data_IF_771656803610
#
_entry.id   IF_771656803610
#
_cell.length_a   1.000
_cell.length_b   1.000
_cell.length_c   1.000
_cell.angle_alpha   90.00
_cell.angle_beta   90.00
_cell.angle_gamma   90.00
#
_symmetry.space_group_name_H-M   'P 1'
#
loop_
_entity.id
_entity.type
_entity.pdbx_description
1 polymer ?
#
# COMPACT_ATOMS: atom_id res chain seq x y z
N UNK A 1 -14.32 2.09 -17.31
CA UNK A 1 -12.95 3.08 -18.16
C UNK A 1 -12.07 2.67 -16.98
N UNK A 2 -10.69 2.53 -17.42
CA UNK A 2 -9.19 2.22 -16.79
C UNK A 2 -8.43 3.84 -16.88
N UNK A 3 -8.38 4.33 -15.56
CA UNK A 3 -7.44 5.96 -16.25
C UNK A 3 -6.25 5.63 -15.72
N UNK A 4 -5.69 4.92 -15.22
CA UNK A 4 -3.94 4.65 -15.09
C UNK A 4 -3.56 3.79 -14.78
N UNK A 5 -2.54 3.29 -14.61
CA UNK A 5 -2.07 1.54 -14.43
C UNK A 5 -0.42 2.50 -13.82
N UNK A 6 -0.05 1.37 -13.37
CA UNK A 6 0.99 1.36 -12.18
C UNK A 6 2.57 2.07 -12.89
N UNK A 7 2.38 1.68 -14.14
CA UNK A 7 3.65 1.75 -15.24
C UNK A 7 3.97 3.44 -15.40
N UNK A 8 2.59 4.31 -15.21
CA UNK A 8 2.62 5.60 -15.43
C UNK A 8 3.87 6.70 -14.88
N UNK A 9 3.60 6.37 -13.17
CA UNK A 9 4.17 7.30 -12.27
C UNK A 9 4.73 6.77 -10.81
N UNK A 10 5.38 5.72 -10.82
CA UNK A 10 5.31 4.38 -9.31
C UNK A 10 5.48 5.55 -8.09
N UNK A 11 5.87 6.70 -7.87
CA UNK A 11 5.58 7.48 -6.62
C UNK A 11 4.42 7.72 -6.25
N UNK A 12 3.50 8.15 -7.45
CA UNK A 12 2.24 8.69 -7.19
C UNK A 12 1.28 7.40 -6.71
N UNK A 13 2.05 5.80 -6.42
CA UNK A 13 1.05 5.14 -6.76
C UNK A 13 1.11 3.84 -5.46
N UNK A 14 2.07 4.53 -4.35
CA UNK A 14 2.31 3.92 -3.01
C UNK A 14 1.47 4.46 -2.16
N UNK A 15 1.03 4.27 -1.29
CA UNK A 15 -0.38 4.26 -0.34
C UNK A 15 -0.65 3.31 0.72
N UNK A 16 -0.60 4.12 1.67
CA UNK A 16 -1.59 3.27 3.33
C UNK A 16 -2.92 2.82 2.90
N UNK A 17 -3.12 2.06 3.57
CA UNK A 17 -4.84 1.94 3.10
C UNK A 17 -5.51 0.93 4.39
N UNK A 18 -6.65 1.05 4.41
CA UNK A 18 -7.67 0.05 5.72
C UNK A 18 -7.59 -1.02 4.62
N UNK A 19 -7.13 -2.22 4.91
CA UNK A 19 -7.46 -3.41 4.45
C UNK A 19 -9.18 -4.02 4.53
N UNK A 20 -9.75 -4.48 3.45
CA UNK A 20 -10.86 -4.82 3.46
C UNK A 20 -12.20 -3.58 4.17
N UNK A 21 -11.33 -2.39 4.06
CA UNK A 21 -12.22 -0.98 4.94
C UNK A 21 -12.27 -1.33 6.00
N UNK A 22 -11.70 -2.06 7.19
CA UNK A 22 -11.43 -2.19 8.14
C UNK A 22 -11.23 -1.04 8.85
N UNK A 23 -11.65 0.17 9.34
CA UNK A 23 -10.73 1.84 9.54
C UNK A 23 -10.56 0.98 11.35
N UNK A 24 -11.14 -0.16 12.09
CA UNK A 24 -10.41 -0.37 13.20
C UNK A 24 -8.44 -1.01 13.42
N UNK A 25 -8.52 -1.44 12.03
CA UNK A 25 -7.18 -2.25 11.97
C UNK A 25 -6.39 -1.35 11.52
N UNK A 26 -4.95 -1.51 11.54
CA UNK A 26 -3.79 -0.95 11.30
C UNK A 26 -3.29 -0.64 9.86
N UNK A 27 -3.16 0.56 9.30
CA UNK A 27 -2.69 0.55 7.86
C UNK A 27 -2.29 -0.16 7.79
N UNK A 28 -2.04 -0.71 6.04
CA UNK A 28 -0.85 -1.77 5.71
C UNK A 28 -0.31 -0.62 3.98
N UNK A 29 0.90 -0.83 3.87
CA UNK A 29 1.16 -0.60 2.37
C UNK A 29 0.82 -1.18 1.11
N UNK A 30 0.64 -0.59 0.30
CA UNK A 30 -0.29 -1.11 -1.10
C UNK A 30 0.12 -0.32 -2.25
N UNK A 31 0.95 -0.84 -3.56
CA UNK A 31 1.01 -0.20 -4.72
C UNK A 31 -0.37 -0.01 -5.71
N UNK A 32 -0.35 1.02 -5.78
CA UNK A 32 -2.04 1.16 -6.89
C UNK A 32 -1.41 0.38 -8.40
N UNK A 33 -2.64 -0.81 -8.68
CA UNK A 33 -1.69 -1.45 -10.10
C UNK A 33 -3.37 -0.71 -11.08
N UNK A 34 -4.22 -0.47 -10.28
CA UNK A 34 -4.97 -0.15 -11.71
C UNK A 34 -6.42 1.03 -10.82
N UNK A 35 -6.26 2.16 -11.10
CA UNK A 35 -7.85 3.28 -10.96
C UNK A 35 -8.91 2.90 -12.22
N UNK A 36 -9.71 2.96 -11.78
CA UNK A 36 -11.20 2.74 -12.26
C UNK A 36 -12.19 3.42 -11.82
N UNK A 37 -13.15 3.56 -12.56
CA UNK A 37 -14.73 3.46 -12.01
C UNK A 37 -15.43 2.37 -12.13
N UNK A 38 -16.60 2.44 -11.19
CA UNK A 38 -16.91 1.06 -10.53
C UNK A 38 -18.23 1.80 -10.13
N UNK A 39 -19.84 1.53 -10.59
CA UNK A 39 -21.05 2.36 -10.78
C UNK A 39 -20.72 3.84 -9.83
N UNK A 40 -20.05 4.20 -10.54
CA UNK A 40 -19.98 6.04 -10.53
C UNK A 40 -18.85 6.47 -9.65
N UNK A 41 -18.18 5.34 -9.11
CA UNK A 41 -17.13 5.88 -7.70
C UNK A 41 -16.09 5.55 -8.32
N UNK A 42 -14.80 6.51 -8.55
CA UNK A 42 -13.13 6.23 -8.26
C UNK A 42 -12.87 5.15 -7.62
N UNK A 43 -12.09 4.36 -7.72
CA UNK A 43 -11.75 2.57 -7.46
C UNK A 43 -10.23 2.77 -7.46
N UNK A 44 -9.65 1.52 -6.26
CA UNK A 44 -8.59 1.57 -6.99
C UNK A 44 -8.19 0.07 -6.94
N UNK A 45 -7.61 -0.84 -7.68
CA UNK A 45 -7.08 -2.02 -6.87
C UNK A 45 -5.72 -2.73 -6.68
N UNK A 46 -5.10 -3.08 -5.76
CA UNK A 46 -4.06 -3.30 -5.35
C UNK A 46 -3.48 -4.68 -4.68
N UNK A 47 -2.64 -5.19 -5.10
CA UNK A 47 -1.85 -6.21 -5.05
C UNK A 47 -1.34 -6.50 -3.28
N UNK A 48 -2.13 -7.55 -2.49
CA UNK A 48 -1.77 -7.48 -0.86
C UNK A 48 -0.39 -8.00 -0.75
N UNK A 49 0.23 -7.13 0.18
CA UNK A 49 1.81 -8.00 0.54
C UNK A 49 1.44 -8.67 1.21
N UNK A 50 2.72 -9.89 1.12
CA UNK A 50 2.81 -11.32 1.23
C UNK A 50 3.63 -11.44 2.55
N UNK A 51 3.47 -11.98 3.59
CA UNK A 51 4.48 -12.15 4.42
C UNK A 51 4.12 -11.39 6.07
N UNK A 52 4.72 -11.76 7.07
CA UNK A 52 5.03 -11.40 8.12
C UNK A 52 6.85 -11.39 8.40
N UNK A 53 6.93 -9.84 8.70
CA UNK A 53 8.49 -10.05 8.86
C UNK A 53 9.10 -9.10 10.16
N UNK A 54 9.91 -9.73 10.88
CA UNK A 54 10.22 -9.23 12.24
C UNK A 54 10.67 -7.40 11.78
N UNK A 55 9.91 -6.75 12.55
CA UNK A 55 9.81 -5.42 12.37
C UNK A 55 11.06 -4.34 13.37
N UNK A 56 12.60 -4.32 12.81
CA UNK A 56 13.38 -3.74 13.48
C UNK A 56 12.75 -2.05 14.09
N UNK A 57 11.85 -1.38 13.49
CA UNK A 57 11.84 -0.15 13.63
C UNK A 57 10.69 -0.14 15.06
N UNK A 58 9.89 -1.16 15.08
CA UNK A 58 8.94 -1.29 16.29
C UNK A 58 9.15 -0.53 17.64
N UNK A 59 10.60 -0.61 18.21
CA UNK A 59 11.34 -0.62 18.85
C UNK A 59 11.06 1.19 19.05
N UNK A 60 10.98 2.17 18.31
CA UNK A 60 10.67 3.43 18.20
C UNK A 60 9.77 4.48 16.96
N UNK A 61 8.76 4.15 18.67
CA UNK A 61 7.09 4.00 17.85
C UNK A 61 7.03 5.71 17.56
N UNK A 62 7.94 6.56 17.90
CA UNK A 62 8.25 8.08 17.44
C UNK A 62 8.73 7.79 16.02
N UNK A 63 9.25 7.02 15.40
CA UNK A 63 9.96 7.53 14.01
C UNK A 63 8.85 6.20 13.28
N UNK A 64 8.34 6.80 12.04
CA UNK A 64 7.24 6.69 11.42
C UNK A 64 7.70 5.18 9.97
N UNK A 65 8.69 4.54 10.80
CA UNK A 65 9.33 3.31 9.69
C UNK A 65 8.67 2.33 10.03
N UNK A 66 8.32 1.45 9.27
CA UNK A 66 8.42 -0.17 9.65
C UNK A 66 9.07 -0.93 8.15
N UNK A 67 9.35 -1.95 8.61
CA UNK A 67 9.84 -3.29 7.73
C UNK A 67 8.68 -4.07 7.04
N UNK A 68 8.64 -4.08 5.57
CA UNK A 68 7.67 -4.70 4.64
C UNK A 68 8.14 -5.97 4.02
N UNK A 69 7.70 -6.91 4.07
CA UNK A 69 8.01 -7.58 2.30
C UNK A 69 7.82 -6.59 1.31
N UNK A 70 8.52 -6.73 0.19
CA UNK A 70 8.11 -6.29 -1.28
C UNK A 70 7.34 -7.35 -2.06
N UNK A 71 7.15 -8.17 -1.54
CA UNK A 71 6.66 -9.51 -2.07
C UNK A 71 5.28 -9.36 -2.03
N UNK A 72 4.40 -9.52 -3.19
CA UNK A 72 2.58 -8.93 -3.26
C UNK A 72 1.98 -10.00 -3.94
N UNK A 73 1.05 -10.46 -3.29
CA UNK A 73 0.25 -11.52 -3.76
C UNK A 73 -0.74 -11.11 -5.36
N UNK A 74 -0.56 -12.24 -6.03
CA UNK A 74 -1.68 -12.00 -7.40
C UNK A 74 -2.97 -11.60 -7.25
N UNK A 75 -3.55 -11.83 -5.75
CA UNK A 75 -4.92 -11.58 -5.56
C UNK A 75 -4.70 -9.61 -5.30
N UNK A 76 -5.70 -9.07 -6.26
CA UNK A 76 -6.20 -8.11 -5.99
C UNK A 76 -7.31 -7.54 -4.88
N UNK A 77 -6.88 -6.75 -3.96
CA UNK A 77 -7.81 -5.88 -3.50
C UNK A 77 -8.25 -4.79 -4.09
N UNK A 78 -10.52 -4.60 -3.95
CA UNK A 78 -10.55 -3.11 -4.42
C UNK A 78 -11.16 -2.18 -3.31
N UNK A 79 -10.12 -1.24 -3.25
CA UNK A 79 -10.15 -0.63 -2.44
C UNK A 79 -10.70 0.72 -2.63
N UNK A 80 -11.52 1.41 -2.08
CA UNK A 80 -12.13 2.63 -2.08
C UNK A 80 -11.29 4.31 -1.86
N UNK A 81 -11.39 4.79 -2.21
CA UNK A 81 -10.94 6.28 -2.01
C UNK A 81 -10.45 6.77 -0.01
N UNK A 82 -12.01 6.54 0.18
CA UNK A 82 -12.16 6.57 1.90
C UNK A 82 -11.49 5.60 2.75
N UNK A 83 -10.66 4.92 2.50
CA UNK A 83 -10.00 4.01 3.00
C UNK A 83 -8.80 4.37 2.67
N UNK A 84 -7.96 4.76 2.25
CA UNK A 84 -6.78 5.64 1.78
C UNK A 84 -6.79 6.79 3.04
N UNK A 85 -5.54 5.94 3.44
CA UNK A 85 -5.02 6.86 4.61
C UNK A 85 -3.87 8.29 4.02
N UNK A 86 -2.50 7.82 3.15
CA UNK A 86 -1.45 8.54 2.92
C UNK A 86 -0.93 8.16 1.81
N UNK A 87 -0.38 8.61 0.92
CA UNK A 87 0.89 8.77 0.34
C UNK A 87 1.87 8.40 0.70
N UNK A 88 3.18 7.22 1.00
CA UNK A 88 4.37 7.05 2.10
C UNK A 88 5.60 6.94 0.90
N UNK A 89 6.69 7.13 1.60
CA UNK A 89 8.26 6.64 0.44
C UNK A 89 8.16 5.33 1.25
N UNK A 90 9.30 4.48 0.25
CA UNK A 90 9.86 3.55 0.54
C UNK A 90 10.99 3.71 -0.02
N UNK A 91 12.22 2.94 0.77
CA UNK A 91 13.62 2.10 0.45
C UNK A 91 13.26 0.84 0.14
N UNK A 92 14.28 0.10 -0.69
CA UNK A 92 14.25 -1.47 -0.85
C UNK A 92 15.57 -1.52 -0.30
N UNK A 93 15.32 -2.52 0.93
CA UNK A 93 16.98 -2.83 1.65
C UNK A 93 17.32 -3.97 0.85
N UNK A 94 16.58 -5.06 0.85
CA UNK A 94 17.06 -6.05 -0.11
C UNK A 94 15.87 -6.31 -1.19
N UNK A 95 16.14 -7.69 -1.83
CA UNK A 95 15.25 -7.83 -3.45
C UNK A 95 13.50 -7.98 -2.57
N UNK A 96 13.23 -9.07 -1.34
CA UNK A 96 12.03 -9.06 -0.55
C UNK A 96 12.02 -8.06 0.56
N UNK A 97 12.39 -7.28 0.61
CA UNK A 97 12.01 -5.97 1.58
C UNK A 97 11.75 -4.85 1.34
N UNK A 98 11.36 -3.88 2.25
CA UNK A 98 10.84 -2.27 1.86
C UNK A 98 10.53 -1.83 3.08
N UNK A 99 11.70 -0.96 3.70
CA UNK A 99 11.37 0.30 4.70
C UNK A 99 10.17 1.20 3.97
N UNK A 100 8.93 1.25 4.61
CA UNK A 100 7.75 2.11 4.35
C UNK A 100 8.23 3.20 5.42
N UNK A 101 7.69 4.46 5.06
CA UNK A 101 8.11 5.88 5.70
C UNK A 101 6.46 6.30 5.85
N UNK A 102 6.04 6.31 6.57
CA UNK A 102 4.35 6.80 6.48
C UNK A 102 4.53 8.66 6.65
N UNK A 103 4.41 9.37 5.74
CA UNK A 103 4.63 10.75 5.89
C UNK A 103 3.02 11.70 6.11
#
# INVERSE_FOLDING_TARGET
VVYSRSSTHVGNLLIMFYPQGYLSASPIPGSIKYIFGDNGLLTLALPLPSGKQHDPFASYPHFPAKLYSSVVSDDLETVRLSWVVSHFSCLAVTDDRVVVLSL
#
